data_IF_058361586933
#
_entry.id   IF_058361586933
#
_cell.length_a   1.000
_cell.length_b   1.000
_cell.length_c   1.000
_cell.angle_alpha   90.00
_cell.angle_beta   90.00
_cell.angle_gamma   90.00
#
_symmetry.space_group_name_H-M   'P 1'
#
loop_
_entity.id
_entity.type
_entity.pdbx_description
1 polymer ?
#
# COMPACT_ATOMS: atom_id res chain seq x y z
N UNK A 1 -16.13 11.95 17.56
CA UNK A 1 -15.00 11.31 16.96
C UNK A 1 -14.09 12.66 16.27
N UNK A 2 -12.92 13.14 16.75
CA UNK A 2 -12.28 14.25 16.10
C UNK A 2 -11.75 14.22 14.90
N UNK A 3 -11.29 12.85 14.30
CA UNK A 3 -10.33 12.49 13.20
C UNK A 3 -11.52 13.00 11.91
N UNK A 4 -11.52 13.84 11.07
CA UNK A 4 -12.07 13.72 9.98
C UNK A 4 -11.08 14.09 8.58
N UNK A 5 -11.56 12.89 7.84
CA UNK A 5 -11.02 12.30 6.24
C UNK A 5 -10.78 13.52 5.32
N UNK A 6 -11.82 14.40 5.25
CA UNK A 6 -12.22 15.47 3.95
C UNK A 6 -11.33 16.74 4.94
N UNK A 7 -11.28 16.91 6.01
CA UNK A 7 -10.71 17.93 6.64
C UNK A 7 -8.97 17.40 6.77
N UNK A 8 -8.57 16.11 6.89
CA UNK A 8 -6.88 16.47 6.77
C UNK A 8 -6.30 16.35 5.32
N UNK A 9 -7.12 15.98 4.12
CA UNK A 9 -7.09 15.98 3.17
C UNK A 9 -6.57 17.47 2.68
N UNK A 10 -7.48 18.22 3.35
CA UNK A 10 -7.61 19.73 3.04
C UNK A 10 -6.52 20.59 3.37
N UNK A 11 -6.54 20.15 4.92
CA UNK A 11 -4.93 20.64 5.71
C UNK A 11 -3.68 19.88 4.67
N UNK A 12 -3.43 18.87 4.81
CA UNK A 12 -2.34 18.73 3.72
C UNK A 12 -2.39 18.96 2.05
N UNK A 13 -3.35 19.56 1.75
CA UNK A 13 -3.06 20.80 0.54
C UNK A 13 -3.17 22.36 0.54
N UNK A 14 -3.58 22.43 1.92
CA UNK A 14 -2.65 23.65 2.28
C UNK A 14 -1.63 24.08 2.41
N UNK A 15 -1.22 22.87 3.40
CA UNK A 15 0.41 23.01 3.81
C UNK A 15 1.35 22.98 2.36
N UNK A 16 0.75 21.74 1.52
CA UNK A 16 1.68 21.44 -0.09
C UNK A 16 1.79 22.86 -0.54
N UNK A 17 0.95 23.52 -0.66
CA UNK A 17 1.20 25.36 -0.96
C UNK A 17 2.03 25.74 -0.52
N UNK A 18 2.82 25.20 0.43
CA UNK A 18 3.75 26.53 0.93
C UNK A 18 5.23 25.91 0.84
N UNK A 19 5.01 24.30 0.68
CA UNK A 19 6.10 23.89 1.17
C UNK A 19 7.49 24.80 -0.35
N UNK A 20 8.58 24.74 -0.17
CA UNK A 20 9.37 24.06 0.90
C UNK A 20 9.30 24.50 2.73
N UNK A 21 9.01 25.62 2.66
CA UNK A 21 8.35 26.57 3.64
C UNK A 21 7.13 25.66 4.46
N UNK A 22 7.43 25.95 5.82
CA UNK A 22 6.22 25.87 6.51
C UNK A 22 5.28 26.84 6.51
N UNK A 23 4.18 26.11 6.76
CA UNK A 23 2.83 27.12 6.58
C UNK A 23 2.43 28.41 7.76
N UNK A 24 1.51 29.13 7.16
CA UNK A 24 2.06 30.27 8.72
C UNK A 24 0.38 29.68 9.24
N UNK A 25 0.50 29.17 10.33
CA UNK A 25 -0.94 28.76 10.96
C UNK A 25 -1.37 29.95 11.04
N UNK A 26 -1.21 31.32 11.86
CA UNK A 26 -1.48 32.05 12.62
C UNK A 26 -2.30 33.02 11.51
N UNK A 27 -2.00 32.22 10.56
CA UNK A 27 -3.64 32.94 9.38
C UNK A 27 -4.68 32.28 9.61
N UNK A 28 -4.98 31.16 9.69
CA UNK A 28 -6.41 30.60 9.92
C UNK A 28 -6.64 30.40 11.41
N UNK A 29 -5.70 30.60 12.42
CA UNK A 29 -5.80 29.90 14.00
C UNK A 29 -6.70 31.48 14.63
N UNK A 30 -6.28 32.81 13.80
CA UNK A 30 -6.63 33.99 14.77
C UNK A 30 -8.99 33.73 14.33
N UNK A 31 -9.55 32.64 13.84
CA UNK A 31 -10.27 32.59 13.65
C UNK A 31 -11.26 31.41 14.73
N UNK A 32 -10.48 30.80 15.19
CA UNK A 32 -10.84 29.47 15.43
C UNK A 32 -11.53 29.69 17.32
N UNK A 33 -12.57 29.08 17.55
CA UNK A 33 -13.09 28.99 18.88
C UNK A 33 -12.08 27.46 19.39
N UNK A 34 -12.24 26.98 20.68
CA UNK A 34 -11.84 26.07 21.66
C UNK A 34 -12.10 24.70 20.60
N UNK A 35 -13.49 24.44 20.17
CA UNK A 35 -13.90 23.04 19.36
C UNK A 35 -12.76 23.44 18.02
N UNK A 36 -12.95 24.19 17.13
CA UNK A 36 -12.03 24.46 15.78
C UNK A 36 -10.84 23.77 15.89
N UNK A 37 -10.32 24.56 17.19
CA UNK A 37 -8.05 24.64 17.93
C UNK A 37 -7.85 22.61 18.13
N UNK A 38 -9.45 22.12 19.02
CA UNK A 38 -9.45 21.21 19.39
C UNK A 38 -9.38 19.87 18.18
N UNK A 39 -10.44 20.93 17.08
CA UNK A 39 -10.21 19.81 16.13
C UNK A 39 -9.10 20.08 14.89
N UNK A 40 -8.56 20.89 15.08
CA UNK A 40 -6.99 21.32 14.25
C UNK A 40 -6.06 20.18 15.20
N UNK A 41 -5.65 20.57 16.09
CA UNK A 41 -4.64 20.01 16.55
C UNK A 41 -4.52 18.42 16.94
N UNK A 42 -6.05 17.48 17.29
CA UNK A 42 -6.08 15.96 16.79
C UNK A 42 -6.28 15.78 15.47
N UNK A 43 -6.44 16.04 14.23
CA UNK A 43 -6.53 15.99 13.21
C UNK A 43 -4.45 15.84 12.70
N UNK A 44 -4.07 17.35 13.17
CA UNK A 44 -2.31 17.64 12.77
C UNK A 44 -1.35 16.41 13.38
N UNK A 45 -1.68 16.24 14.71
CA UNK A 45 -1.15 15.05 15.48
C UNK A 45 -1.48 13.53 15.02
N UNK A 46 -2.23 13.38 14.57
CA UNK A 46 -2.99 12.38 13.83
C UNK A 46 -2.15 12.04 12.32
N UNK A 47 -2.11 13.18 11.85
CA UNK A 47 -1.15 13.26 10.36
C UNK A 47 0.56 13.27 10.89
N UNK A 48 0.63 13.87 11.26
CA UNK A 48 2.11 13.55 12.11
C UNK A 48 2.81 12.35 12.97
N UNK A 49 1.72 11.75 13.08
CA UNK A 49 2.06 9.97 13.75
C UNK A 49 2.18 9.41 12.42
N UNK A 50 1.47 9.66 11.73
CA UNK A 50 1.32 9.02 10.29
C UNK A 50 3.12 8.98 9.21
N UNK A 51 3.56 10.47 9.66
CA UNK A 51 4.60 11.15 9.14
C UNK A 51 4.21 11.83 8.34
N UNK A 52 2.88 12.14 7.28
CA UNK A 52 2.70 13.23 6.85
C UNK A 52 2.99 14.77 6.91
N UNK A 53 3.04 14.97 8.23
CA UNK A 53 3.60 16.19 8.49
C UNK A 53 4.38 16.41 9.21
N UNK A 54 4.89 17.69 9.72
CA UNK A 54 5.22 17.92 11.04
C UNK A 54 4.66 19.28 11.92
N UNK A 55 4.01 18.87 12.94
CA UNK A 55 2.93 20.10 13.33
C UNK A 55 3.65 20.40 15.30
N UNK A 56 4.31 19.50 15.55
CA UNK A 56 4.73 19.34 16.93
C UNK A 56 3.77 20.41 17.41
N UNK A 57 2.71 19.42 17.77
CA UNK A 57 1.57 20.21 18.45
C UNK A 57 1.83 19.91 19.86
N UNK A 58 1.62 20.37 21.15
CA UNK A 58 2.30 20.56 22.22
C UNK A 58 1.36 20.90 23.36
N UNK A 59 1.25 20.26 24.44
CA UNK A 59 0.10 20.47 25.67
C UNK A 59 0.54 20.97 26.80
N UNK A 60 0.24 22.74 26.90
CA UNK A 60 0.84 22.93 28.21
C UNK A 60 0.30 22.49 29.58
N UNK A 61 1.35 23.08 30.46
CA UNK A 61 0.29 22.93 31.32
C UNK A 61 -0.47 23.76 32.18
N UNK A 62 -0.75 24.73 31.80
CA UNK A 62 -1.56 25.46 31.76
C UNK A 62 -2.91 25.31 30.96
N UNK A 63 -2.99 24.25 30.42
CA UNK A 63 -4.10 23.39 29.62
C UNK A 63 -4.06 23.88 28.24
N UNK A 64 -3.42 24.77 27.68
CA UNK A 64 -3.55 25.58 26.39
C UNK A 64 -2.90 24.43 25.17
N UNK A 65 -3.12 24.30 24.68
CA UNK A 65 -2.60 24.05 23.08
C UNK A 65 -1.49 25.00 22.58
N UNK A 66 -0.39 24.60 22.25
CA UNK A 66 0.98 25.38 21.69
C UNK A 66 1.07 24.71 20.40
N UNK A 67 1.14 25.62 19.21
CA UNK A 67 1.35 25.10 17.21
C UNK A 67 2.73 25.54 17.13
N UNK A 68 3.45 24.91 16.56
CA UNK A 68 4.49 25.54 15.68
C UNK A 68 3.93 25.57 14.26
N UNK A 69 4.85 26.24 13.75
CA UNK A 69 4.33 26.27 12.06
C UNK A 69 4.71 24.98 11.33
N UNK A 70 3.18 24.18 10.98
CA UNK A 70 2.99 23.02 10.64
C UNK A 70 3.90 22.77 8.82
N UNK A 71 4.60 21.83 8.46
CA UNK A 71 5.27 22.09 7.14
C UNK A 71 4.58 20.24 6.86
N UNK A 72 4.35 20.12 5.40
CA UNK A 72 4.08 18.73 4.91
C UNK A 72 5.60 18.24 4.61
N UNK A 73 5.48 16.98 4.71
CA UNK A 73 6.73 16.24 4.73
C UNK A 73 6.74 15.26 2.88
N UNK A 74 7.68 14.94 2.45
CA UNK A 74 7.82 14.38 1.54
C UNK A 74 6.68 13.13 1.49
N UNK A 75 6.59 12.52 2.59
CA UNK A 75 5.39 11.05 2.73
C UNK A 75 4.21 11.76 2.39
N UNK A 76 3.85 13.42 3.02
CA UNK A 76 2.56 14.19 2.86
C UNK A 76 2.21 14.28 1.47
N UNK A 77 3.06 14.48 0.51
CA UNK A 77 3.45 15.20 -0.63
C UNK A 77 2.80 13.88 -1.40
N UNK A 78 3.73 12.83 -1.49
CA UNK A 78 3.31 11.56 -2.29
C UNK A 78 2.03 11.01 -1.65
N UNK A 79 1.42 11.02 -0.78
CA UNK A 79 -0.20 10.92 -0.06
C UNK A 79 -0.41 11.55 -0.87
N UNK A 80 -0.67 13.03 -1.37
CA UNK A 80 -1.61 13.69 -2.07
C UNK A 80 -1.42 13.50 -3.86
N UNK A 81 -0.32 12.64 -3.80
CA UNK A 81 0.07 12.28 -5.28
C UNK A 81 -0.86 11.37 -5.86
N UNK A 82 -1.75 11.18 -7.05
CA UNK A 82 -2.46 10.39 -7.20
C UNK A 82 -1.57 9.06 -8.21
N UNK A 83 -0.59 9.42 -8.06
CA UNK A 83 0.48 8.17 -8.77
C UNK A 83 1.02 7.45 -7.54
N UNK A 84 1.02 7.66 -6.54
CA UNK A 84 1.40 7.10 -5.05
C UNK A 84 2.88 7.51 -4.69
N UNK A 85 3.35 8.64 -5.59
CA UNK A 85 4.47 9.66 -5.38
C UNK A 85 5.99 8.63 -5.35
N UNK A 86 7.06 9.32 -4.83
CA UNK A 86 8.24 8.80 -5.09
C UNK A 86 8.76 8.01 -4.47
N UNK A 87 7.85 7.06 -3.37
CA UNK A 87 7.89 6.23 -2.29
C UNK A 87 7.46 5.12 -3.42
N UNK A 88 6.33 4.92 -4.29
CA UNK A 88 6.18 4.08 -5.18
C UNK A 88 7.18 3.66 -6.38
N UNK A 89 8.12 4.72 -6.41
CA UNK A 89 9.40 4.42 -7.40
C UNK A 89 10.26 3.64 -6.66
N UNK A 90 10.97 4.45 -5.48
CA UNK A 90 11.51 4.22 -4.23
C UNK A 90 12.11 2.79 -3.28
N UNK A 91 10.66 2.75 -3.54
CA UNK A 91 10.47 1.42 -2.72
C UNK A 91 9.93 0.16 -2.78
N UNK A 92 10.87 -0.48 -4.39
CA UNK A 92 10.61 -1.30 -4.70
C UNK A 92 10.49 -2.74 -4.06
N UNK A 93 9.59 -3.35 -3.59
CA UNK A 93 9.62 -4.34 -2.70
C UNK A 93 10.24 -5.75 -3.52
N UNK A 94 11.23 -6.62 -3.03
CA UNK A 94 11.69 -7.25 -4.25
C UNK A 94 11.00 -8.80 -3.53
N UNK A 95 9.93 -9.31 -3.93
CA UNK A 95 9.20 -10.47 -3.63
C UNK A 95 9.84 -11.64 -3.80
N UNK A 96 10.82 -11.89 -3.23
CA UNK A 96 11.22 -13.73 -3.23
C UNK A 96 10.09 -14.52 -2.64
N UNK A 97 9.21 -15.09 -3.82
CA UNK A 97 8.96 -16.44 -3.67
C UNK A 97 9.78 -17.57 -3.53
N UNK A 98 10.15 -18.49 -1.73
CA UNK A 98 10.60 -19.57 -1.46
C UNK A 98 10.37 -20.68 -2.12
N UNK A 99 11.04 -21.58 -2.78
CA UNK A 99 10.77 -22.76 -3.58
C UNK A 99 10.13 -23.70 -2.81
N UNK A 100 9.80 -24.09 -1.47
CA UNK A 100 8.67 -24.76 -0.50
C UNK A 100 7.26 -23.84 -0.69
N UNK A 101 7.50 -22.89 -1.20
CA UNK A 101 5.96 -21.87 -1.12
C UNK A 101 5.80 -22.68 -2.54
N UNK A 102 6.48 -22.34 -3.86
CA UNK A 102 6.17 -22.66 -5.23
C UNK A 102 6.01 -24.35 -5.25
N UNK A 103 7.20 -25.60 -4.52
CA UNK A 103 6.26 -26.65 -4.30
C UNK A 103 4.97 -26.92 -3.69
N UNK A 104 4.58 -25.89 -2.75
CA UNK A 104 2.76 -26.05 -2.16
C UNK A 104 2.12 -26.11 -3.49
N UNK A 105 2.28 -24.63 -3.74
CA UNK A 105 1.50 -24.31 -4.94
C UNK A 105 0.94 -25.27 -6.04
N UNK A 106 2.33 -26.34 -6.42
CA UNK A 106 2.45 -26.61 -7.47
C UNK A 106 1.54 -28.16 -7.21
N UNK A 107 1.79 -28.42 -5.77
CA UNK A 107 1.13 -29.98 -5.13
C UNK A 107 -0.31 -29.52 -5.26
N UNK A 108 -0.80 -28.62 -4.63
CA UNK A 108 -2.55 -27.98 -4.53
C UNK A 108 -2.71 -27.85 -6.20
N UNK A 109 -2.19 -27.55 -7.49
CA UNK A 109 -2.33 -27.88 -8.32
C UNK A 109 -2.11 -29.08 -9.10
N UNK A 110 -1.58 -29.47 -8.64
CA UNK A 110 -1.16 -31.31 -9.17
C UNK A 110 -2.50 -32.13 -8.94
N UNK A 111 -3.17 -31.92 -7.47
CA UNK A 111 -4.28 -32.70 -7.51
C UNK A 111 -5.29 -31.79 -7.73
N UNK A 112 -5.70 -31.13 -7.65
CA UNK A 112 -6.62 -30.22 -8.81
C UNK A 112 -6.83 -30.25 -10.15
N UNK A 113 -5.78 -31.07 -11.15
CA UNK A 113 -5.79 -31.18 -12.39
C UNK A 113 -7.14 -31.76 -13.11
N UNK A 114 -7.70 -30.86 -13.83
CA UNK A 114 -9.00 -31.71 -14.65
C UNK A 114 -8.29 -32.77 -15.76
N UNK A 115 -9.32 -33.51 -15.58
CA UNK A 115 -9.48 -34.68 -17.24
C UNK A 115 -8.26 -35.29 -16.82
N UNK A 116 -7.73 -35.56 -15.92
CA UNK A 116 -6.77 -36.79 -14.99
C UNK A 116 -7.20 -37.35 -14.35
N UNK A 117 -7.05 -38.71 -14.20
CA UNK A 117 -6.93 -39.81 -13.52
C UNK A 117 -6.09 -39.72 -11.53
N UNK A 118 -7.20 -40.00 -10.59
CA UNK A 118 -6.50 -40.50 -9.37
C UNK A 118 -4.73 -40.62 -9.53
N UNK A 119 -4.62 -41.70 -10.75
CA UNK A 119 -3.06 -42.50 -10.25
C UNK A 119 -2.35 -41.64 -10.89
N UNK A 120 -2.96 -40.91 -12.16
CA UNK A 120 -1.93 -39.84 -12.51
C UNK A 120 -1.50 -38.35 -12.27
N UNK A 121 -2.73 -37.65 -10.79
CA UNK A 121 -2.41 -36.70 -10.38
C UNK A 121 -1.82 -37.26 -9.05
N UNK A 122 -1.58 -38.05 -8.68
CA UNK A 122 -0.39 -38.91 -7.59
C UNK A 122 0.95 -39.15 -7.93
N UNK A 123 0.67 -39.44 -9.24
CA UNK A 123 1.93 -39.85 -9.84
C UNK A 123 3.09 -38.28 -10.23
N UNK A 124 1.99 -37.03 -10.51
CA UNK A 124 2.58 -36.00 -10.89
C UNK A 124 2.97 -35.13 -9.34
N UNK A 125 2.13 -35.04 -8.55
CA UNK A 125 2.09 -34.86 -6.95
C UNK A 125 3.66 -35.43 -6.19
N UNK A 126 3.89 -36.72 -6.49
CA UNK A 126 5.06 -37.42 -6.33
C UNK A 126 6.37 -37.11 -7.08
N UNK A 127 6.19 -36.39 -8.26
CA UNK A 127 7.47 -36.06 -8.95
C UNK A 127 7.54 -34.80 -8.28
N UNK A 128 6.74 -33.65 -8.14
CA UNK A 128 7.16 -32.16 -7.64
C UNK A 128 7.49 -32.40 -6.36
N UNK A 129 7.02 -33.67 -5.47
CA UNK A 129 7.38 -33.64 -4.14
C UNK A 129 9.60 -33.81 -3.80
N UNK A 130 9.47 -34.48 -5.51
CA UNK A 130 11.05 -35.38 -5.04
C UNK A 130 11.78 -34.26 -6.36
N UNK A 131 11.19 -32.95 -7.40
CA UNK A 131 12.14 -31.96 -7.46
C UNK A 131 12.90 -31.76 -6.59
N UNK A 132 14.27 -31.17 -7.21
CA UNK A 132 15.26 -30.27 -6.64
C UNK A 132 14.71 -28.96 -6.50
N UNK A 133 14.84 -28.07 -5.46
CA UNK A 133 14.70 -26.85 -5.67
C UNK A 133 15.13 -26.02 -6.94
N UNK A 134 16.27 -26.07 -7.37
CA UNK A 134 16.55 -25.11 -8.66
C UNK A 134 15.44 -25.73 -9.82
N UNK A 135 15.05 -27.14 -9.60
CA UNK A 135 14.14 -27.51 -10.77
C UNK A 135 12.41 -27.02 -10.74
N UNK A 136 12.30 -26.47 -9.26
CA UNK A 136 11.06 -25.92 -9.43
C UNK A 136 10.95 -24.75 -10.00
N UNK A 137 11.87 -24.11 -9.69
CA UNK A 137 11.39 -22.48 -10.43
C UNK A 137 11.69 -22.63 -11.88
N UNK A 138 12.37 -23.63 -12.41
CA UNK A 138 12.28 -23.99 -13.83
C UNK A 138 10.95 -24.46 -14.48
N UNK A 139 10.62 -24.88 -13.52
CA UNK A 139 9.16 -25.75 -13.79
C UNK A 139 7.92 -24.29 -13.64
N UNK A 140 8.31 -23.68 -12.58
CA UNK A 140 7.12 -22.69 -12.36
C UNK A 140 7.28 -21.49 -13.78
N UNK A 141 8.79 -21.50 -14.27
CA UNK A 141 8.96 -20.49 -15.08
C UNK A 141 7.79 -20.71 -16.46
N UNK A 142 7.67 -22.21 -16.86
CA UNK A 142 7.35 -23.13 -18.24
C UNK A 142 5.72 -22.97 -17.67
N UNK A 143 5.53 -23.39 -16.83
CA UNK A 143 4.07 -23.06 -16.27
C UNK A 143 3.26 -21.73 -15.98
N UNK A 144 4.38 -20.62 -16.10
CA UNK A 144 3.70 -19.51 -16.22
C UNK A 144 3.63 -19.00 -17.59
N UNK A 145 4.88 -19.44 -18.21
CA UNK A 145 5.09 -19.35 -19.85
C UNK A 145 3.18 -19.57 -20.57
N UNK A 146 3.41 -21.02 -20.35
CA UNK A 146 2.09 -21.79 -20.98
C UNK A 146 0.71 -21.24 -20.23
N UNK A 147 0.67 -20.76 -19.64
CA UNK A 147 -0.60 -19.73 -18.70
C UNK A 147 -1.11 -18.89 -19.36
N UNK A 148 0.18 -17.81 -19.80
CA UNK A 148 0.19 -16.81 -20.63
C UNK A 148 -0.23 -16.99 -21.89
N UNK A 149 0.43 -18.39 -22.54
CA UNK A 149 0.05 -18.15 -23.94
C UNK A 149 -1.75 -19.01 -24.28
N UNK A 150 -2.20 -19.41 -23.14
CA UNK A 150 -3.51 -20.41 -22.99
C UNK A 150 -4.37 -19.53 -22.45
N UNK A 151 -3.99 -17.69 -22.17
CA UNK A 151 -5.05 -17.13 -21.31
C UNK A 151 -5.92 -16.62 -22.18
N UNK A 152 -7.50 -17.23 -21.89
CA UNK A 152 -9.03 -17.18 -22.79
C UNK A 152 -9.43 -15.99 -23.40
N UNK A 153 -9.42 -14.92 -22.84
CA UNK A 153 -9.19 -13.81 -23.65
C UNK A 153 -7.95 -12.90 -23.92
N UNK A 154 -6.42 -13.45 -23.81
CA UNK A 154 -5.16 -12.80 -23.93
C UNK A 154 -5.00 -11.59 -23.02
N UNK A 155 -4.42 -10.94 -23.42
CA UNK A 155 -4.24 -9.29 -22.96
C UNK A 155 -5.17 -9.15 -21.97
N UNK A 156 -6.40 -8.51 -22.34
CA UNK A 156 -8.08 -7.75 -21.80
C UNK A 156 -7.82 -8.55 -20.10
N UNK A 157 -7.83 -9.64 -20.28
CA UNK A 157 -8.25 -10.40 -18.64
C UNK A 157 -7.18 -9.97 -17.72
N UNK A 158 -6.11 -9.79 -18.39
CA UNK A 158 -4.61 -9.40 -17.36
C UNK A 158 -4.99 -8.34 -16.85
N UNK A 159 -5.45 -7.65 -18.32
CA UNK A 159 -5.32 -6.01 -17.41
C UNK A 159 -6.70 -5.95 -16.47
N UNK A 160 -7.79 -6.80 -16.44
CA UNK A 160 -8.20 -6.60 -15.45
C UNK A 160 -8.40 -6.95 -14.03
N UNK A 161 -7.31 -7.95 -14.33
CA UNK A 161 -6.69 -8.95 -12.81
C UNK A 161 -5.85 -7.89 -12.50
N UNK A 162 -4.83 -7.19 -13.51
CA UNK A 162 -4.00 -5.97 -12.78
C UNK A 162 -4.53 -4.68 -11.80
N UNK A 163 -5.72 -4.00 -12.67
CA UNK A 163 -6.65 -3.04 -12.33
C UNK A 163 -7.62 -3.55 -10.91
N UNK A 164 -7.58 -5.26 -10.41
CA UNK A 164 -8.21 -5.86 -9.50
C UNK A 164 -7.36 -5.56 -8.38
N UNK A 165 -5.93 -5.97 -8.64
CA UNK A 165 -5.00 -5.93 -7.90
C UNK A 165 -4.43 -4.74 -7.13
N UNK A 166 -4.27 -3.53 -8.01
CA UNK A 166 -4.11 -2.38 -8.01
C UNK A 166 -5.03 -1.89 -7.11
N UNK A 167 -6.44 -2.02 -7.38
CA UNK A 167 -7.01 -1.60 -6.64
C UNK A 167 -7.28 -2.08 -4.94
N UNK A 168 -7.06 -3.02 -5.02
CA UNK A 168 -7.12 -3.92 -3.89
C UNK A 168 -6.22 -3.30 -2.93
N UNK A 169 -4.52 -2.82 -3.63
CA UNK A 169 -4.13 -2.41 -2.60
C UNK A 169 -3.89 -0.75 -2.20
N UNK A 170 -5.03 0.06 -2.81
CA UNK A 170 -4.87 1.20 -2.60
C UNK A 170 -6.61 1.31 -1.61
N UNK A 171 -7.06 0.30 -1.39
CA UNK A 171 -7.96 0.06 -0.79
C UNK A 171 -7.72 -0.49 1.20
N UNK A 172 -6.64 -0.89 0.79
CA UNK A 172 -6.26 -1.42 2.36
C UNK A 172 -4.96 -0.45 3.14
N UNK A 173 -4.70 0.87 3.20
CA UNK A 173 -4.29 2.00 3.42
C UNK A 173 -5.28 3.04 3.89
#
# INVERSE_FOLDING_TARGET
>A
MSLDREYQHELLKQLAESYPLPFDIRQIARAWDDAAEFRYAANMCYLEEHGLVEANVTYGLDHHLSFSLPKITARGLDFLADDGGLSAILGVVTVKIHEESLRALLLVKAEGLPDSTPEERSAVAEAVRNLPARSIQTVADKLIALGVEHLPTGAHQLHIWLDQAISSLRGAV
#
